data_IF_404691265953
#
_entry.id   IF_404691265953
#
_cell.length_a   1.000
_cell.length_b   1.000
_cell.length_c   1.000
_cell.angle_alpha   90.00
_cell.angle_beta   90.00
_cell.angle_gamma   90.00
#
_symmetry.space_group_name_H-M   'P 1'
#
loop_
_entity.id
_entity.type
_entity.pdbx_description
1 polymer ?
#
# COMPACT_ATOMS: atom_id res chain seq x y z
N UNK A 1 22.23 -1.87 -7.57
CA UNK A 1 21.88 -3.42 -7.14
C UNK A 1 20.89 -4.07 -8.04
N UNK A 2 21.46 -5.52 -7.94
CA UNK A 2 20.84 -6.67 -9.17
C UNK A 2 18.96 -6.68 -8.64
N UNK A 3 18.22 -7.52 -9.34
CA UNK A 3 17.24 -7.61 -8.84
C UNK A 3 16.81 -8.83 -7.28
N UNK A 4 16.32 -8.75 -6.83
CA UNK A 4 15.77 -9.60 -6.04
C UNK A 4 15.18 -10.92 -6.41
N UNK A 5 15.79 -12.39 -6.11
CA UNK A 5 15.14 -13.21 -6.58
C UNK A 5 14.24 -13.56 -5.27
N UNK A 6 12.29 -14.07 -5.85
CA UNK A 6 12.04 -14.67 -5.19
C UNK A 6 12.46 -15.70 -4.35
N UNK A 7 12.14 -16.10 -2.93
CA UNK A 7 12.34 -16.92 -2.13
C UNK A 7 11.66 -18.34 -2.75
N UNK A 8 12.19 -19.58 -2.40
CA UNK A 8 11.24 -20.38 -2.44
C UNK A 8 11.12 -21.54 -1.29
N UNK A 9 10.10 -21.52 -1.01
CA UNK A 9 9.84 -21.64 0.49
C UNK A 9 9.40 -23.19 0.66
N UNK A 10 9.64 -24.02 1.62
CA UNK A 10 10.40 -25.51 1.72
C UNK A 10 8.76 -25.97 1.70
N UNK A 11 9.01 -27.56 0.85
CA UNK A 11 7.58 -28.11 0.56
C UNK A 11 6.99 -27.66 -1.07
N UNK A 12 7.37 -26.23 -1.28
CA UNK A 12 7.02 -25.50 -2.46
C UNK A 12 7.26 -25.47 -3.94
N UNK A 13 6.99 -26.12 -4.81
CA UNK A 13 7.55 -25.94 -6.02
C UNK A 13 7.17 -25.11 -6.76
N UNK A 14 7.43 -23.99 -6.85
CA UNK A 14 6.89 -22.52 -7.41
C UNK A 14 6.80 -22.44 -8.86
N UNK A 15 6.19 -23.37 -9.76
CA UNK A 15 6.08 -23.17 -11.11
C UNK A 15 5.36 -22.14 -11.71
N UNK A 16 5.39 -21.15 -11.43
CA UNK A 16 4.80 -20.08 -12.28
C UNK A 16 6.08 -19.08 -12.98
N UNK A 17 5.52 -18.35 -13.72
CA UNK A 17 6.37 -17.16 -14.10
C UNK A 17 6.02 -15.87 -13.67
N UNK A 18 6.73 -15.24 -13.66
CA UNK A 18 6.74 -13.50 -13.37
C UNK A 18 5.63 -13.06 -14.08
N UNK A 19 4.78 -12.27 -12.99
CA UNK A 19 3.17 -11.18 -13.56
C UNK A 19 3.97 -9.76 -13.98
N UNK A 20 3.54 -9.37 -15.15
CA UNK A 20 4.02 -8.25 -16.33
C UNK A 20 2.17 -7.47 -16.42
N UNK A 21 1.55 -7.49 -15.12
CA UNK A 21 0.05 -6.86 -15.48
C UNK A 21 0.39 -5.28 -15.15
N UNK A 22 -0.13 -4.56 -16.24
CA UNK A 22 0.01 -2.81 -16.37
C UNK A 22 -0.25 -2.48 -14.89
N UNK A 23 0.34 -1.07 -14.33
CA UNK A 23 -0.41 -0.09 -13.40
C UNK A 23 -1.34 0.60 -13.55
N UNK A 24 -2.62 0.82 -12.84
CA UNK A 24 -3.31 1.61 -12.85
C UNK A 24 -3.38 2.33 -11.60
N UNK A 25 -4.40 3.50 -11.29
CA UNK A 25 -4.30 4.00 -9.74
C UNK A 25 -5.39 4.76 -9.56
N UNK A 26 -6.60 4.19 -9.27
CA UNK A 26 -7.55 5.08 -8.67
C UNK A 26 -8.41 4.15 -7.67
N UNK A 27 -8.16 3.91 -6.39
CA UNK A 27 -8.74 3.21 -5.16
C UNK A 27 -8.74 4.63 -4.06
N UNK A 28 -9.60 3.58 -2.91
CA UNK A 28 -9.84 4.68 -1.53
C UNK A 28 -9.83 3.96 -0.86
N UNK A 29 -9.42 4.61 0.32
CA UNK A 29 -8.86 3.67 1.74
C UNK A 29 -9.39 4.60 2.92
N UNK A 30 -10.11 4.12 3.75
CA UNK A 30 -11.07 4.23 5.38
C UNK A 30 -10.43 3.30 5.49
N UNK A 31 -10.23 4.26 7.35
CA UNK A 31 -10.05 3.78 8.38
C UNK A 31 -11.03 4.47 9.34
N UNK A 32 -11.65 3.73 10.58
CA UNK A 32 -12.45 3.95 11.91
C UNK A 32 -12.18 3.09 12.88
N UNK A 33 -12.48 3.14 13.95
CA UNK A 33 -12.22 3.05 15.29
C UNK A 33 -13.50 3.74 15.88
N UNK A 34 -13.91 2.87 16.53
CA UNK A 34 -15.45 2.82 17.71
C UNK A 34 -14.99 2.62 19.03
N UNK A 35 -15.91 3.35 19.72
CA UNK A 35 -15.91 3.48 21.20
C UNK A 35 -16.04 1.70 22.10
N UNK A 36 -16.65 1.06 21.60
CA UNK A 36 -16.73 -0.07 21.66
C UNK A 36 -15.34 -1.29 21.34
N UNK A 37 -14.28 -0.49 20.90
CA UNK A 37 -13.60 -1.39 20.75
C UNK A 37 -13.34 -2.04 18.79
N UNK A 38 -14.51 -1.82 17.98
CA UNK A 38 -14.48 -2.43 16.76
C UNK A 38 -13.35 -1.26 15.73
N UNK A 39 -12.66 -2.09 14.82
CA UNK A 39 -12.27 -1.15 13.83
C UNK A 39 -12.35 -1.97 12.94
N UNK A 40 -12.12 -0.90 11.62
CA UNK A 40 -12.05 -1.34 10.18
C UNK A 40 -11.01 -0.33 9.69
N UNK A 41 -10.15 -1.18 8.54
CA UNK A 41 -9.40 -0.34 7.54
C UNK A 41 -9.98 -1.43 6.43
N UNK A 42 -10.65 -0.32 5.48
CA UNK A 42 -11.35 -1.00 4.23
C UNK A 42 -10.57 -0.17 2.84
N UNK A 43 -10.17 -0.41 2.30
CA UNK A 43 -9.39 -0.50 0.72
C UNK A 43 -10.68 -0.80 -0.16
N UNK A 44 -10.81 0.05 -1.21
CA UNK A 44 -12.10 -0.37 -1.83
C UNK A 44 -11.62 0.32 -3.08
N UNK A 45 -12.29 -0.36 -4.59
CA UNK A 45 -11.46 0.23 -5.55
C UNK A 45 -12.95 -0.59 -6.92
N UNK A 46 -12.54 0.61 -8.04
CA UNK A 46 -12.60 0.65 -9.78
C UNK A 46 -12.08 -0.24 -10.48
N UNK A 47 -10.62 0.13 -9.67
CA UNK A 47 -9.59 -0.09 -10.63
C UNK A 47 -8.84 1.12 -11.31
N UNK A 48 -8.82 1.85 -11.99
CA UNK A 48 -9.18 3.03 -13.04
C UNK A 48 -9.70 3.97 -12.39
N UNK A 49 -9.77 5.31 -12.58
CA UNK A 49 -10.46 6.27 -12.11
C UNK A 49 -11.41 6.28 -13.17
N UNK A 50 -13.00 5.98 -12.97
CA UNK A 50 -14.11 5.42 -13.23
C UNK A 50 -14.05 4.17 -14.15
N UNK A 51 -13.25 3.32 -13.81
CA UNK A 51 -13.31 2.06 -13.78
C UNK A 51 -13.35 1.45 -15.37
N UNK A 52 -14.03 0.75 -15.96
CA UNK A 52 -14.55 0.65 -17.47
C UNK A 52 -14.90 1.77 -18.58
N UNK A 53 -15.41 3.09 -17.17
CA UNK A 53 -16.12 4.02 -17.99
C UNK A 53 -17.29 3.80 -18.62
N UNK A 54 -18.03 2.35 -18.12
CA UNK A 54 -19.40 2.15 -18.56
C UNK A 54 -19.69 2.60 -16.88
N UNK A 55 -21.18 2.83 -17.56
CA UNK A 55 -22.22 2.95 -16.59
C UNK A 55 -23.39 2.48 -16.13
N UNK A 56 -24.07 1.89 -15.42
CA UNK A 56 -25.04 0.63 -15.28
C UNK A 56 -25.90 1.17 -14.17
N UNK A 57 -27.15 1.58 -14.40
CA UNK A 57 -27.88 2.27 -13.11
C UNK A 57 -27.82 3.34 -12.58
N UNK A 58 -26.83 3.93 -12.98
CA UNK A 58 -26.07 5.39 -11.71
C UNK A 58 -24.78 4.51 -11.32
N UNK A 59 -24.39 3.80 -11.54
CA UNK A 59 -22.88 3.06 -10.80
C UNK A 59 -21.88 2.63 -12.09
N UNK A 60 -20.59 2.80 -11.43
CA UNK A 60 -19.67 2.33 -12.22
C UNK A 60 -19.34 1.35 -12.75
N UNK A 61 -18.89 0.67 -13.84
CA UNK A 61 -18.39 -0.98 -13.53
C UNK A 61 -16.92 -0.78 -13.17
N UNK A 62 -16.43 -1.41 -12.60
CA UNK A 62 -14.91 -1.62 -12.33
C UNK A 62 -14.28 -2.14 -13.71
N UNK A 63 -12.61 -1.87 -13.84
CA UNK A 63 -12.07 -2.43 -15.00
C UNK A 63 -11.14 -4.01 -14.29
N UNK A 64 -11.02 -4.54 -13.53
CA UNK A 64 -10.34 -4.94 -12.22
C UNK A 64 -9.79 -6.34 -13.16
N UNK A 65 -10.58 -6.48 -14.07
CA UNK A 65 -10.13 -7.56 -14.96
C UNK A 65 -8.43 -7.77 -15.89
N UNK A 66 -8.28 -5.93 -15.40
CA UNK A 66 -6.62 -5.91 -16.27
C UNK A 66 -5.88 -5.96 -14.64
N UNK A 67 -6.43 -6.19 -13.97
CA UNK A 67 -4.86 -6.20 -12.94
C UNK A 67 -4.48 -7.58 -12.95
N UNK A 68 -4.99 -8.78 -14.32
CA UNK A 68 -4.25 -10.16 -14.76
C UNK A 68 -3.41 -9.80 -15.50
N UNK A 69 -2.47 -10.87 -15.60
CA UNK A 69 -1.02 -11.22 -16.42
C UNK A 69 -2.34 -11.32 -18.02
N UNK A 70 -2.50 -10.82 -18.96
CA UNK A 70 -2.64 -11.57 -20.30
C UNK A 70 -1.87 -11.79 -21.18
N UNK A 71 -0.60 -12.30 -20.34
CA UNK A 71 0.35 -13.39 -20.91
C UNK A 71 0.36 -14.44 -19.85
N UNK A 72 -0.88 -15.72 -20.84
CA UNK A 72 -1.25 -16.62 -19.74
C UNK A 72 0.32 -17.57 -19.75
N UNK A 73 0.94 -17.79 -20.43
CA UNK A 73 2.38 -18.70 -20.20
C UNK A 73 3.58 -18.15 -20.36
N UNK A 74 4.84 -18.22 -20.08
CA UNK A 74 5.87 -17.36 -20.55
C UNK A 74 7.00 -18.84 -20.18
N UNK A 75 7.99 -19.48 -20.98
CA UNK A 75 8.68 -20.46 -21.69
C UNK A 75 7.97 -21.81 -20.87
N UNK A 76 6.80 -21.75 -21.22
CA UNK A 76 6.00 -23.22 -21.12
C UNK A 76 5.94 -23.58 -19.99
N UNK A 77 5.98 -22.39 -18.92
CA UNK A 77 5.47 -22.35 -17.52
C UNK A 77 4.30 -20.87 -17.56
N UNK A 78 2.81 -21.80 -16.65
CA UNK A 78 1.91 -20.75 -16.38
C UNK A 78 2.13 -19.51 -15.62
N UNK A 79 1.43 -18.52 -15.87
CA UNK A 79 1.76 -17.16 -15.32
C UNK A 79 1.12 -17.56 -14.09
N UNK A 80 1.31 -17.25 -12.82
CA UNK A 80 0.52 -17.03 -11.47
C UNK A 80 -0.73 -16.47 -11.59
N UNK A 81 -0.67 -14.88 -11.92
CA UNK A 81 -1.71 -14.46 -11.86
C UNK A 81 -2.56 -14.11 -13.70
N UNK A 82 -2.22 -15.20 -14.70
CA UNK A 82 -3.00 -15.34 -15.39
C UNK A 82 -4.69 -15.34 -15.56
N UNK A 83 -5.63 -15.12 -16.20
CA UNK A 83 -6.88 -15.42 -16.95
C UNK A 83 -7.30 -16.66 -16.39
N UNK A 84 -8.27 -16.62 -15.24
CA UNK A 84 -8.70 -18.14 -15.45
C UNK A 84 -10.41 -17.73 -15.19
N UNK A 85 -11.36 -18.80 -15.44
CA UNK A 85 -12.70 -18.48 -14.91
C UNK A 85 -12.77 -18.66 -13.46
N UNK A 86 -13.65 -18.24 -12.70
CA UNK A 86 -14.09 -17.81 -11.19
C UNK A 86 -12.56 -17.28 -10.48
N UNK A 87 -11.38 -16.89 -10.94
CA UNK A 87 -10.73 -16.46 -10.68
C UNK A 87 -10.72 -14.95 -10.04
N UNK A 88 -9.73 -14.74 -8.87
CA UNK A 88 -9.71 -13.52 -8.44
C UNK A 88 -8.54 -12.87 -8.86
N UNK A 89 -8.27 -11.62 -9.66
CA UNK A 89 -6.86 -11.35 -9.54
C UNK A 89 -6.32 -10.55 -8.63
N UNK A 90 -4.82 -10.69 -8.52
CA UNK A 90 -3.85 -10.15 -7.61
C UNK A 90 -3.76 -8.93 -7.78
N UNK A 91 -4.06 -8.37 -6.25
CA UNK A 91 -4.44 -6.96 -6.13
C UNK A 91 -2.98 -6.77 -4.95
N UNK A 92 -2.99 -5.35 -4.79
CA UNK A 92 -1.88 -4.86 -4.02
C UNK A 92 -1.95 -4.38 -2.63
N UNK A 93 -3.76 -4.10 -3.02
CA UNK A 93 -4.69 -3.68 -1.47
C UNK A 93 -4.18 -4.21 -0.33
N UNK A 94 -3.41 -3.44 0.96
CA UNK A 94 -3.15 -4.03 2.11
C UNK A 94 -4.03 -3.37 3.12
N UNK A 95 -5.01 -3.63 3.53
CA UNK A 95 -5.98 -3.10 4.82
C UNK A 95 -5.19 -3.54 5.58
N UNK A 96 -5.15 -2.49 6.82
CA UNK A 96 -4.36 -3.41 8.11
C UNK A 96 -4.31 -3.34 9.28
N UNK A 97 -4.52 -3.96 10.02
CA UNK A 97 -4.66 -3.61 11.16
C UNK A 97 -3.43 -4.40 12.20
N UNK A 98 -3.06 -3.56 13.53
CA UNK A 98 -2.08 -4.13 14.10
C UNK A 98 -1.98 -4.08 15.39
N UNK A 99 -2.09 -5.31 15.93
CA UNK A 99 -2.13 -5.74 17.38
C UNK A 99 -0.96 -5.55 18.35
N UNK A 100 -1.21 -5.79 19.96
CA UNK A 100 -0.12 -5.67 20.74
C UNK A 100 -0.34 -7.36 20.66
N UNK A 101 1.04 -8.06 20.83
CA UNK A 101 1.39 -9.40 20.71
C UNK A 101 0.84 -9.94 21.96
N UNK A 102 0.85 -9.34 22.95
CA UNK A 102 0.75 -10.08 24.37
C UNK A 102 -0.38 -9.36 25.00
N UNK A 103 -0.81 -8.52 24.72
CA UNK A 103 -2.65 -7.93 25.42
C UNK A 103 -3.58 -8.28 24.33
N UNK A 104 -2.95 -8.12 22.85
CA UNK A 104 -3.97 -8.51 21.80
C UNK A 104 -4.92 -7.13 22.12
N UNK A 105 -4.54 -5.91 22.30
CA UNK A 105 -5.17 -4.48 21.97
C UNK A 105 -4.66 -4.17 20.38
N UNK A 106 -5.96 -3.63 20.18
CA UNK A 106 -5.15 -2.68 18.69
C UNK A 106 -4.47 -1.97 19.13
N UNK A 107 -3.30 -2.00 18.19
CA UNK A 107 -2.56 -0.72 18.45
C UNK A 107 -2.78 0.37 16.85
N UNK A 108 -3.08 0.13 15.57
CA UNK A 108 -3.38 0.68 14.75
C UNK A 108 -4.36 0.60 14.08
N UNK A 109 -5.03 0.81 13.16
CA UNK A 109 -6.06 0.93 11.63
C UNK A 109 -4.89 1.55 10.71
N UNK A 110 -4.58 0.96 9.58
CA UNK A 110 -3.96 1.98 8.51
C UNK A 110 -4.13 1.11 6.80
N UNK A 111 -4.32 1.61 6.09
CA UNK A 111 -3.75 1.44 4.33
C UNK A 111 -4.11 2.62 3.66
N UNK A 112 -4.48 2.30 2.21
CA UNK A 112 -3.57 3.00 1.46
C UNK A 112 -4.07 3.04 0.25
N UNK A 113 -4.38 3.85 -0.86
CA UNK A 113 -4.69 3.64 -2.27
C UNK A 113 -3.19 3.96 -3.29
N UNK A 114 -3.45 2.99 -4.41
CA UNK A 114 -1.88 4.06 -5.04
C UNK A 114 -1.43 2.44 -5.58
N UNK A 115 -2.44 1.90 -6.34
CA UNK A 115 -1.85 0.14 -7.10
C UNK A 115 -1.21 -0.21 -6.38
N UNK A 116 0.32 -0.63 -7.10
CA UNK A 116 1.52 -1.79 -6.73
C UNK A 116 1.85 -0.64 -5.69
N UNK A 117 2.22 0.46 -5.18
CA UNK A 117 2.84 1.59 -4.70
C UNK A 117 2.11 1.07 -3.45
N UNK A 118 0.80 0.35 -3.05
CA UNK A 118 0.53 0.76 -1.54
C UNK A 118 1.12 -0.28 -0.57
N UNK A 119 1.72 -1.40 -0.90
CA UNK A 119 2.61 -1.97 0.06
C UNK A 119 3.42 -1.25 0.57
N UNK A 120 4.13 -0.09 -0.28
CA UNK A 120 5.45 0.55 0.03
C UNK A 120 4.88 1.90 1.01
N UNK A 121 3.61 2.33 0.78
CA UNK A 121 3.24 3.44 1.64
C UNK A 121 2.45 3.12 3.16
N UNK A 122 1.75 1.85 2.95
CA UNK A 122 1.38 0.87 4.23
C UNK A 122 2.42 0.78 4.90
N UNK A 123 3.54 0.13 4.45
CA UNK A 123 5.05 -0.49 5.03
C UNK A 123 5.54 0.83 5.98
N UNK A 124 6.14 1.84 4.99
CA UNK A 124 6.52 3.58 5.39
C UNK A 124 5.88 3.79 6.42
N UNK A 125 4.23 3.80 6.48
CA UNK A 125 3.65 4.66 7.34
C UNK A 125 3.69 3.29 8.70
N UNK A 126 3.44 2.05 8.81
CA UNK A 126 3.87 1.31 9.73
C UNK A 126 4.87 1.72 10.98
N UNK A 127 5.78 1.77 9.64
CA UNK A 127 7.19 1.59 10.36
C UNK A 127 7.64 3.08 11.20
N UNK A 128 7.41 3.96 10.31
CA UNK A 128 6.97 5.54 11.11
C UNK A 128 6.04 5.79 12.29
N UNK A 129 5.15 5.04 12.18
CA UNK A 129 4.02 4.92 13.59
C UNK A 129 5.13 4.31 14.80
N UNK A 130 5.30 2.68 14.28
CA UNK A 130 5.57 2.03 15.39
C UNK A 130 6.96 1.78 15.61
N UNK A 131 7.95 2.06 14.99
CA UNK A 131 9.81 2.03 14.67
C UNK A 131 9.85 3.49 15.34
N UNK A 132 9.51 4.19 14.93
CA UNK A 132 10.21 5.75 15.36
C UNK A 132 9.29 6.94 15.60
N UNK A 133 8.48 6.04 16.55
CA UNK A 133 7.15 6.49 17.30
C UNK A 133 7.08 8.26 16.85
N UNK A 134 6.43 7.87 15.38
CA UNK A 134 5.82 9.47 15.20
C UNK A 134 4.29 9.51 15.35
N UNK A 135 4.29 10.55 15.33
CA UNK A 135 2.38 10.86 15.38
C UNK A 135 1.85 10.59 14.08
N UNK A 136 0.83 9.89 14.09
CA UNK A 136 0.44 8.94 12.62
C UNK A 136 0.19 10.18 11.74
N UNK A 137 0.00 11.56 11.94
CA UNK A 137 -0.47 12.38 10.63
C UNK A 137 1.34 13.08 10.49
N UNK A 138 2.08 12.88 11.00
CA UNK A 138 3.36 13.13 10.37
C UNK A 138 4.48 11.72 9.82
N UNK A 139 3.94 10.70 10.55
CA UNK A 139 3.85 9.45 9.77
C UNK A 139 3.28 9.49 8.14
N UNK A 140 1.93 9.72 8.12
CA UNK A 140 1.49 9.74 6.80
C UNK A 140 1.68 10.45 5.83
N UNK A 141 2.85 11.47 6.14
CA UNK A 141 2.95 12.75 5.27
C UNK A 141 4.48 12.66 5.12
N UNK A 142 5.36 11.95 6.16
CA UNK A 142 6.85 11.35 5.24
C UNK A 142 7.00 11.30 3.69
N UNK A 143 8.14 11.51 3.13
CA UNK A 143 7.96 11.47 1.76
C UNK A 143 7.98 10.05 1.62
N UNK A 144 7.35 9.11 0.66
CA UNK A 144 7.08 8.12 0.02
C UNK A 144 8.03 7.78 -0.95
N UNK A 145 8.56 6.29 -0.39
CA UNK A 145 9.75 6.05 -1.65
C UNK A 145 9.45 4.24 -1.58
N UNK A 146 10.54 3.59 -2.35
CA UNK A 146 10.19 2.05 -2.18
C UNK A 146 10.96 1.50 -3.83
N UNK A 147 10.65 0.67 -3.77
CA UNK A 147 11.59 -0.82 -5.04
C UNK A 147 10.35 -1.62 -5.04
N UNK A 148 9.54 -2.00 -6.52
CA UNK A 148 9.14 -3.01 -6.81
C UNK A 148 10.17 -4.04 -7.15
N UNK A 149 11.09 -4.29 -7.03
CA UNK A 149 12.29 -5.14 -7.58
C UNK A 149 12.44 -4.84 -9.07
N UNK A 150 13.04 -3.41 -9.06
CA UNK A 150 13.50 -2.71 -10.14
C UNK A 150 14.35 -1.16 -9.69
N UNK A 151 14.34 -0.41 -10.04
CA UNK A 151 14.78 0.47 -9.66
C UNK A 151 14.47 1.25 -7.95
N UNK A 152 15.41 2.13 -7.18
CA UNK A 152 14.36 3.04 -6.11
C UNK A 152 13.74 4.14 -6.40
N UNK A 153 12.59 3.94 -6.24
CA UNK A 153 11.74 5.08 -6.42
C UNK A 153 11.26 5.80 -5.31
N UNK A 154 11.52 7.60 -5.40
CA UNK A 154 11.37 8.62 -4.96
C UNK A 154 10.69 9.74 -5.10
N UNK A 155 9.44 9.63 -4.46
CA UNK A 155 8.75 10.77 -4.56
C UNK A 155 9.64 12.27 -5.17
N UNK A 156 9.06 12.52 -6.38
CA UNK A 156 9.51 13.54 -6.63
C UNK A 156 9.34 14.61 -5.83
N UNK A 157 10.74 15.40 -5.84
CA UNK A 157 11.28 16.78 -5.27
C UNK A 157 11.20 17.04 -3.43
N UNK A 158 10.89 15.58 -3.10
CA UNK A 158 10.73 15.20 -1.29
C UNK A 158 12.27 14.97 -0.95
N UNK A 159 13.71 14.38 -1.64
CA UNK A 159 14.52 14.29 -1.15
C UNK A 159 15.67 14.95 -1.77
N UNK A 160 16.74 15.03 -0.98
CA UNK A 160 18.04 16.32 -1.18
C UNK A 160 18.42 15.36 -2.45
N UNK A 161 19.11 16.20 -2.95
CA UNK A 161 20.05 15.55 -4.10
C UNK A 161 21.46 14.89 -3.84
N UNK A 162 21.89 15.08 -2.17
CA UNK A 162 22.95 14.14 -1.44
C UNK A 162 22.23 12.90 -0.99
N UNK A 163 21.24 12.40 -0.68
CA UNK A 163 20.74 11.67 -0.52
C UNK A 163 20.70 10.50 -1.72
N UNK A 164 19.83 11.45 -2.69
CA UNK A 164 20.23 10.73 -4.47
C UNK A 164 21.40 9.95 -4.73
N UNK A 165 22.70 10.90 -4.58
CA UNK A 165 23.92 10.73 -4.97
C UNK A 165 24.49 9.38 -3.51
N UNK A 166 24.29 9.12 -2.48
CA UNK A 166 24.81 8.54 -1.91
C UNK A 166 23.90 7.16 -2.39
N UNK A 167 22.47 7.19 -2.21
CA UNK A 167 22.27 6.21 -2.94
C UNK A 167 22.34 5.37 -4.43
N UNK A 168 22.84 6.15 -5.10
CA UNK A 168 23.41 5.75 -6.28
C UNK A 168 24.64 5.49 -6.23
N UNK A 169 25.82 5.85 -5.56
CA UNK A 169 26.52 5.37 -4.81
C UNK A 169 27.23 4.09 -4.36
N UNK A 170 25.51 3.63 -3.74
CA UNK A 170 25.82 2.42 -3.09
C UNK A 170 25.51 1.54 -3.99
N UNK A 171 24.79 2.14 -5.51
CA UNK A 171 24.89 1.25 -6.77
C UNK A 171 23.05 1.03 -7.14
N UNK A 172 22.50 2.39 -6.27
CA UNK A 172 20.98 2.25 -6.78
C UNK A 172 20.84 2.85 -8.24
N UNK A 173 19.94 2.49 -8.46
CA UNK A 173 19.24 2.89 -9.66
C UNK A 173 17.96 4.04 -9.08
N UNK A 174 18.18 5.03 -9.16
CA UNK A 174 17.40 6.07 -8.66
C UNK A 174 16.08 7.06 -9.76
N UNK A 175 14.92 6.67 -9.30
CA UNK A 175 13.52 7.42 -10.05
C UNK A 175 12.71 8.08 -9.09
N UNK A 176 12.52 9.68 -9.91
CA UNK A 176 11.90 10.11 -8.85
C UNK A 176 10.73 10.40 -9.75
N UNK A 177 9.25 9.85 -9.13
CA UNK A 177 8.08 9.41 -9.63
C UNK A 177 7.24 10.50 -9.00
N UNK A 178 6.05 10.51 -9.36
CA UNK A 178 4.83 11.05 -8.93
C UNK A 178 4.27 9.74 -7.82
N UNK A 179 4.08 10.08 -6.70
CA UNK A 179 4.07 9.30 -5.58
C UNK A 179 2.48 9.90 -4.47
N UNK A 180 0.80 9.61 -5.76
CA UNK A 180 -0.07 10.32 -5.18
C UNK A 180 -0.37 9.57 -3.64
N UNK A 181 -0.37 8.57 -3.37
CA UNK A 181 -0.83 7.91 -1.87
C UNK A 181 -2.04 8.38 -1.71
N UNK A 182 -2.38 8.50 -0.63
CA UNK A 182 -3.92 8.61 0.20
C UNK A 182 -3.98 8.14 1.24
N UNK A 183 -2.79 7.41 2.02
CA UNK A 183 -2.78 6.57 3.21
C UNK A 183 -3.74 7.39 4.57
N UNK A 184 -4.15 6.52 5.37
CA UNK A 184 -5.22 7.02 6.89
C UNK A 184 -4.85 5.95 7.26
N UNK A 185 -4.74 6.73 9.09
CA UNK A 185 -4.20 6.00 9.57
C UNK A 185 -5.09 6.65 10.82
N UNK A 186 -5.34 5.57 11.87
CA UNK A 186 -5.71 5.78 13.57
C UNK A 186 -4.97 5.07 14.33
N UNK A 187 -4.07 5.64 15.29
CA UNK A 187 -3.32 4.35 16.38
C UNK A 187 -3.72 5.48 17.69
N UNK A 188 -3.71 3.79 18.52
CA UNK A 188 -3.83 3.95 20.19
C UNK A 188 -2.39 4.76 20.51
N UNK A 189 -3.08 5.75 21.14
CA UNK A 189 -1.34 6.57 21.85
C UNK A 189 -2.31 6.51 23.72
N UNK A 190 -0.97 7.01 24.17
CA UNK A 190 -1.32 6.60 25.63
C UNK A 190 -0.16 8.09 25.93
N UNK A 191 -1.68 8.79 27.07
CA UNK A 191 -0.47 9.82 28.09
C UNK A 191 0.65 9.33 28.87
N UNK A 192 1.03 10.38 29.53
CA UNK A 192 2.19 10.01 30.77
C UNK A 192 1.24 9.35 31.73
N UNK A 193 -0.02 9.18 32.16
CA UNK A 193 -0.91 8.43 32.96
C UNK A 193 -1.23 7.34 32.73
N UNK A 194 -1.01 6.74 31.31
CA UNK A 194 -1.04 5.62 30.70
C UNK A 194 -2.91 5.55 30.25
N UNK A 195 -3.64 6.74 30.05
CA UNK A 195 -4.98 6.52 29.49
C UNK A 195 -4.56 6.71 28.02
N UNK A 196 -5.34 5.78 27.48
CA UNK A 196 -5.58 5.60 26.37
C UNK A 196 -6.44 6.27 25.57
N UNK A 197 -6.00 6.97 23.85
CA UNK A 197 -7.17 7.61 23.05
C UNK A 197 -6.89 7.32 21.76
N UNK A 198 -6.90 8.08 20.88
CA UNK A 198 -7.10 7.69 19.63
C UNK A 198 -6.35 8.90 19.23
N UNK A 199 -5.41 8.39 18.20
CA UNK A 199 -4.61 9.60 16.71
C UNK A 199 -5.03 9.44 15.62
N UNK A 200 -5.30 10.51 14.63
CA UNK A 200 -5.39 10.14 13.40
C UNK A 200 -4.72 10.88 12.30
N UNK A 201 -4.51 10.71 11.41
CA UNK A 201 -3.82 10.61 10.17
C UNK A 201 -4.21 11.03 8.82
N UNK A 202 -4.50 12.38 8.18
CA UNK A 202 -4.47 12.05 7.04
C UNK A 202 -3.65 12.03 5.64
N UNK A 203 -3.57 11.52 4.73
CA UNK A 203 -2.23 11.70 3.87
C UNK A 203 -2.57 13.09 3.20
N UNK A 204 -1.81 14.18 3.32
CA UNK A 204 -2.06 15.60 2.91
C UNK A 204 -1.96 15.56 1.19
N UNK A 205 -1.69 14.89 0.46
CA UNK A 205 -1.65 14.08 -1.03
C UNK A 205 -2.42 13.87 -1.88
N UNK A 206 -3.99 14.36 -0.85
CA UNK A 206 -5.42 14.23 -1.30
C UNK A 206 -6.31 14.75 -0.05
N UNK A 207 -7.52 15.25 -0.08
CA UNK A 207 -8.13 16.39 0.54
C UNK A 207 -9.15 14.66 1.55
N UNK A 208 -8.34 14.28 2.11
CA UNK A 208 -8.90 13.34 3.01
C UNK A 208 -8.48 14.11 4.31
N UNK A 209 -9.80 13.47 5.42
CA UNK A 209 -9.28 14.53 6.29
C UNK A 209 -9.29 13.31 7.86
N UNK A 210 -9.08 13.69 9.01
CA UNK A 210 -9.15 12.53 10.33
C UNK A 210 -10.05 13.09 11.22
N UNK A 211 -11.21 13.06 11.59
CA UNK A 211 -11.74 13.35 12.97
C UNK A 211 -12.43 12.41 13.95
N UNK A 212 -12.47 13.19 14.86
CA UNK A 212 -12.95 11.94 16.13
C UNK A 212 -13.55 13.20 17.30
N UNK A 213 -13.90 12.55 18.44
CA UNK A 213 -14.79 12.93 19.40
C UNK A 213 -13.90 12.92 20.87
#
# INVERSE_FOLDING_TARGET
>A
MGKAEPGKPQGIQVAYAPDRSPMRISTSQVVAVDDLGGAVSMTTTVEAAFGSHLMVQGFMLNNQMTDFSFIPEENGQPVANRVQPGKRPRSSMAPTLVFDRASGELLASVGSPGGSQIIEYVAKSVVGMLDWNLDPQAAVGLPNFGSRNGPTELEKGQFSPALKQALQAQGHEVNEIDMTSGTQAIVRVRDAQGKASWAGGADPRREGEALGD
#
